data_IF_941830185651
#
_entry.id   IF_941830185651
#
_cell.length_a   1.000
_cell.length_b   1.000
_cell.length_c   1.000
_cell.angle_alpha   90.00
_cell.angle_beta   90.00
_cell.angle_gamma   90.00
#
_symmetry.space_group_name_H-M   'P 1'
#
loop_
_entity.id
_entity.type
_entity.pdbx_description
1 polymer ?
#
# COMPACT_ATOMS: atom_id res chain seq x y z
N UNK A 1 3.84 5.41 14.14
CA UNK A 1 4.24 4.11 14.01
C UNK A 1 4.91 4.07 12.89
N UNK A 2 4.99 5.87 11.82
CA UNK A 2 6.20 5.55 11.39
C UNK A 2 7.91 4.95 11.87
N UNK A 3 8.28 4.34 10.86
CA UNK A 3 9.60 4.60 10.64
C UNK A 3 10.43 6.03 10.47
N UNK A 4 10.03 6.75 9.82
CA UNK A 4 10.86 7.91 9.51
C UNK A 4 10.55 8.67 11.08
N UNK A 5 11.48 9.20 11.65
CA UNK A 5 11.71 10.27 12.46
C UNK A 5 11.26 11.39 12.15
N UNK A 6 11.33 12.02 10.42
CA UNK A 6 10.48 13.31 9.87
C UNK A 6 9.17 13.40 10.79
N UNK A 7 8.28 12.37 10.65
CA UNK A 7 7.49 12.08 11.12
C UNK A 7 6.86 12.01 11.74
N UNK A 8 8.01 11.60 13.27
CA UNK A 8 7.74 11.65 14.99
C UNK A 8 8.19 13.03 15.38
N UNK A 9 9.13 13.79 14.55
CA UNK A 9 9.33 15.08 15.48
C UNK A 9 8.25 16.07 15.49
N UNK A 10 8.80 16.47 16.86
CA UNK A 10 7.53 17.65 17.10
C UNK A 10 6.37 16.86 17.47
N UNK A 11 5.80 15.47 17.15
CA UNK A 11 4.36 14.78 18.08
C UNK A 11 3.94 14.06 19.00
N UNK A 12 5.72 14.02 19.73
CA UNK A 12 6.12 13.73 21.21
C UNK A 12 4.88 14.62 22.61
N UNK A 13 4.54 13.33 23.61
CA UNK A 13 5.04 12.46 22.96
C UNK A 13 4.41 10.50 22.87
N UNK A 14 4.87 10.20 22.36
CA UNK A 14 4.28 8.92 21.77
C UNK A 14 3.32 8.37 22.45
N UNK A 15 2.38 7.86 21.97
CA UNK A 15 1.15 6.62 22.73
C UNK A 15 2.10 5.39 23.23
N UNK A 16 2.44 5.04 23.91
CA UNK A 16 2.67 3.92 24.63
C UNK A 16 2.49 2.42 24.27
N UNK A 17 2.91 1.51 24.17
CA UNK A 17 2.92 -0.31 24.40
C UNK A 17 2.47 -0.64 22.97
N UNK A 18 3.50 0.28 21.55
CA UNK A 18 3.80 -0.13 19.92
C UNK A 18 5.45 -0.23 20.25
N UNK A 19 5.55 -1.44 19.56
CA UNK A 19 6.88 -1.98 19.17
C UNK A 19 6.91 -1.74 17.40
N UNK A 20 8.12 -1.77 17.13
CA UNK A 20 7.88 -1.42 15.64
C UNK A 20 9.47 -2.72 15.59
N UNK A 21 9.55 -3.23 14.69
CA UNK A 21 10.32 -4.79 14.26
C UNK A 21 10.33 -4.00 12.38
N UNK A 22 11.77 -4.57 11.61
CA UNK A 22 11.89 -4.86 10.79
C UNK A 22 10.65 -5.61 9.84
N UNK A 23 10.32 -4.75 9.08
CA UNK A 23 9.29 -5.44 7.78
C UNK A 23 10.25 -6.76 6.99
N UNK A 24 9.51 -7.74 7.10
CA UNK A 24 9.87 -9.13 6.39
C UNK A 24 10.67 -9.28 7.27
N UNK A 25 11.20 -9.48 8.63
CA UNK A 25 11.92 -10.44 9.30
C UNK A 25 10.52 -10.75 10.38
N UNK A 26 10.53 -12.31 10.35
CA UNK A 26 9.51 -13.07 11.26
C UNK A 26 10.21 -13.68 12.53
N UNK A 27 11.14 -13.21 12.28
CA UNK A 27 12.19 -13.82 13.88
C UNK A 27 12.11 -12.86 14.43
N UNK A 28 12.35 -11.26 14.25
CA UNK A 28 12.02 -10.03 14.45
C UNK A 28 10.81 -9.97 15.24
N UNK A 29 9.53 -10.09 14.52
CA UNK A 29 8.34 -10.23 15.03
C UNK A 29 8.00 -11.09 16.31
N UNK A 30 8.35 -12.40 16.21
CA UNK A 30 8.42 -13.45 17.10
C UNK A 30 9.15 -13.05 18.71
N UNK A 31 10.48 -12.61 18.44
CA UNK A 31 10.90 -11.56 20.03
C UNK A 31 10.84 -10.67 20.00
N UNK A 32 9.75 -10.08 19.78
CA UNK A 32 9.02 -8.97 19.93
C UNK A 32 7.08 -9.27 20.89
N UNK A 33 6.73 -10.36 20.41
CA UNK A 33 5.45 -10.79 21.29
C UNK A 33 5.98 -10.91 22.63
N UNK A 34 4.93 -10.29 23.47
CA UNK A 34 5.43 -11.06 24.85
C UNK A 34 3.30 -11.01 25.67
N UNK A 35 3.50 -10.88 26.90
CA UNK A 35 2.58 -11.30 27.28
C UNK A 35 1.29 -10.00 27.40
N UNK A 36 1.75 -8.97 26.78
CA UNK A 36 0.86 -7.54 26.56
C UNK A 36 1.06 -7.37 25.70
N UNK A 37 1.02 -8.40 24.14
CA UNK A 37 1.07 -7.69 23.23
C UNK A 37 -0.35 -8.78 22.51
N UNK A 38 -1.24 -7.68 21.97
CA UNK A 38 -2.46 -8.04 21.64
C UNK A 38 -3.25 -7.83 19.98
N UNK A 39 -2.09 -7.78 18.94
CA UNK A 39 -1.76 -7.61 17.76
C UNK A 39 -0.77 -7.39 16.91
N UNK A 40 -0.94 -7.31 15.79
CA UNK A 40 0.23 -7.13 14.73
C UNK A 40 -0.15 -6.37 13.64
N UNK A 41 -0.08 -5.30 14.01
CA UNK A 41 -0.44 -4.07 12.28
C UNK A 41 0.56 -3.76 11.37
N UNK A 42 -0.02 -4.21 10.29
CA UNK A 42 1.00 -4.20 9.00
C UNK A 42 0.57 -4.12 7.82
N UNK A 43 1.17 -3.29 6.82
CA UNK A 43 1.17 -2.97 5.39
C UNK A 43 1.25 -4.28 4.82
N UNK A 44 0.57 -5.01 4.20
CA UNK A 44 0.55 -6.03 3.12
C UNK A 44 1.89 -6.29 2.33
N UNK A 45 1.88 -5.26 1.95
CA UNK A 45 2.85 -4.47 0.60
C UNK A 45 3.60 -3.01 1.43
N UNK A 46 4.07 -3.02 1.67
CA UNK A 46 4.62 -1.28 2.11
C UNK A 46 4.71 -0.23 0.81
N UNK A 47 3.99 0.59 1.16
CA UNK A 47 3.78 1.70 -0.18
C UNK A 47 4.79 2.86 0.40
N UNK A 48 4.61 3.53 1.38
CA UNK A 48 5.65 5.24 1.35
C UNK A 48 7.09 4.31 1.88
N UNK A 49 7.12 3.23 2.29
CA UNK A 49 8.57 1.99 2.50
C UNK A 49 9.49 2.08 1.61
N UNK A 50 8.83 2.49 0.37
CA UNK A 50 9.49 2.14 -1.14
C UNK A 50 9.07 0.86 -1.78
N UNK A 51 7.28 0.70 -1.78
CA UNK A 51 7.11 -0.25 -2.69
C UNK A 51 7.25 -1.59 -2.35
N UNK A 52 7.45 -2.20 -1.07
CA UNK A 52 8.15 -3.08 -0.71
C UNK A 52 7.49 -4.32 -0.59
N UNK A 53 7.19 -4.95 -1.43
CA UNK A 53 6.73 -6.52 -1.68
C UNK A 53 7.23 -7.30 -0.60
N UNK A 54 6.86 -7.97 0.26
CA UNK A 54 7.81 -9.25 1.19
C UNK A 54 7.42 -10.26 0.65
N UNK A 55 8.43 -11.42 1.06
CA UNK A 55 9.13 -12.65 0.56
C UNK A 55 8.05 -13.47 0.48
N UNK A 56 7.19 -14.24 -0.16
CA UNK A 56 6.43 -15.51 -0.11
C UNK A 56 6.49 -15.81 1.08
N UNK A 57 5.05 -16.31 1.43
CA UNK A 57 4.91 -16.95 2.93
C UNK A 57 4.97 -15.35 4.10
N UNK A 58 5.72 -14.21 3.79
CA UNK A 58 5.25 -13.75 5.11
C UNK A 58 4.59 -13.53 5.96
N UNK A 59 3.13 -12.83 4.83
CA UNK A 59 1.96 -12.74 5.51
C UNK A 59 1.38 -14.19 6.02
N UNK A 60 1.81 -15.15 5.37
CA UNK A 60 1.05 -16.55 6.03
C UNK A 60 1.83 -16.67 7.44
N UNK A 61 3.23 -16.59 7.61
CA UNK A 61 4.20 -16.24 8.89
C UNK A 61 3.41 -15.21 9.91
N UNK A 62 3.24 -14.49 9.90
CA UNK A 62 2.20 -12.93 10.69
C UNK A 62 1.43 -13.97 10.90
N UNK A 63 0.07 -14.59 9.94
CA UNK A 63 -0.93 -15.21 10.39
C UNK A 63 -0.88 -16.57 11.40
N UNK A 64 0.69 -17.36 11.24
CA UNK A 64 0.23 -18.56 12.09
C UNK A 64 0.88 -17.95 13.45
N UNK A 65 2.15 -17.23 13.71
CA UNK A 65 2.56 -16.16 14.98
C UNK A 65 0.97 -15.31 15.99
N UNK A 66 0.25 -15.10 14.89
CA UNK A 66 -0.93 -14.45 15.40
C UNK A 66 -1.91 -15.54 15.78
N UNK A 67 -2.03 -16.70 15.57
CA UNK A 67 -3.00 -17.66 15.62
C UNK A 67 -2.29 -18.41 17.12
N UNK A 68 -0.99 -18.39 16.96
CA UNK A 68 -0.09 -19.07 17.94
C UNK A 68 -0.14 -18.75 18.98
N UNK A 69 -0.47 -17.22 19.33
CA UNK A 69 -0.39 -16.13 20.42
C UNK A 69 -1.86 -16.06 20.78
N UNK A 70 -2.20 -16.05 20.09
CA UNK A 70 -4.37 -15.51 20.42
C UNK A 70 -3.88 -14.00 20.19
N UNK A 71 -3.33 -13.69 19.17
CA UNK A 71 -3.08 -12.08 18.70
C UNK A 71 -3.84 -11.71 17.60
N UNK A 72 -4.35 -10.44 17.38
CA UNK A 72 -4.87 -9.83 16.11
C UNK A 72 -4.26 -9.73 15.44
N UNK A 73 -4.36 -10.07 14.26
CA UNK A 73 -3.61 -9.37 12.66
C UNK A 73 -4.41 -8.54 12.06
N UNK A 74 -4.11 -7.31 12.00
CA UNK A 74 -4.46 -5.81 11.24
C UNK A 74 -3.69 -5.55 9.78
N UNK A 75 -4.21 -5.80 8.89
CA UNK A 75 -3.92 -5.30 7.55
C UNK A 75 -4.34 -3.60 7.20
N UNK A 76 -2.83 -2.91 7.19
CA UNK A 76 -3.44 -1.77 6.64
C UNK A 76 -3.37 -1.63 5.06
N UNK A 77 -4.41 -1.42 4.54
CA UNK A 77 -4.72 -1.84 2.87
C UNK A 77 -5.22 0.10 2.22
N UNK A 78 -4.75 1.08 3.35
CA UNK A 78 -4.93 2.12 2.64
C UNK A 78 -4.37 2.62 1.19
N UNK A 79 -3.19 2.03 1.05
CA UNK A 79 -2.37 2.38 -0.13
C UNK A 79 -2.66 1.30 -1.29
N UNK A 80 -2.75 -0.04 -0.72
CA UNK A 80 -2.10 -1.42 -1.34
C UNK A 80 -3.64 -1.43 -1.79
N UNK A 81 -5.08 -1.51 -1.26
CA UNK A 81 -5.85 -2.26 -1.61
C UNK A 81 -6.83 -1.73 -2.82
N UNK A 82 -8.24 -2.02 -3.07
CA UNK A 82 -9.00 -1.19 -3.69
C UNK A 82 -8.47 -1.74 -5.67
N UNK A 83 -7.83 -2.73 -5.71
CA UNK A 83 -7.54 -3.04 -6.99
C UNK A 83 -6.39 -2.65 -7.43
N UNK A 84 -5.61 -1.55 -6.41
CA UNK A 84 -4.17 -1.47 -6.67
C UNK A 84 -2.82 -2.28 -6.84
N UNK A 85 -3.00 -3.86 -6.65
CA UNK A 85 -1.75 -4.33 -6.51
C UNK A 85 -2.55 -5.73 -7.55
N UNK A 86 -3.55 -5.25 -8.66
CA UNK A 86 -3.62 -6.74 -8.85
C UNK A 86 -4.96 -7.43 -8.70
N UNK A 87 -5.14 -7.52 -7.39
CA UNK A 87 -6.43 -7.94 -6.62
C UNK A 87 -6.78 -7.38 -5.59
N UNK A 88 -8.40 -7.60 -5.18
CA UNK A 88 -9.21 -6.89 -4.95
C UNK A 88 -8.89 -5.83 -3.78
N UNK A 89 -7.83 -7.19 -2.56
CA UNK A 89 -7.03 -6.32 -1.22
C UNK A 89 -5.73 -6.83 -1.57
N UNK A 90 -4.61 -6.14 -1.47
CA UNK A 90 -3.53 -7.21 -1.41
C UNK A 90 -2.75 -8.57 -0.49
N UNK A 91 -3.68 -8.65 0.26
CA UNK A 91 -3.30 -9.88 1.04
C UNK A 91 -3.75 -10.88 0.22
N UNK A 92 -5.02 -10.82 -0.53
CA UNK A 92 -5.26 -11.91 -1.48
C UNK A 92 -4.05 -12.50 -2.00
N UNK A 93 -2.90 -11.85 -1.97
CA UNK A 93 -2.14 -12.23 -3.29
C UNK A 93 -1.11 -13.61 -2.47
N UNK A 94 -1.34 -13.64 -1.06
CA UNK A 94 -0.67 -14.86 -0.22
C UNK A 94 -2.43 -15.56 0.52
N UNK A 95 -3.37 -15.46 0.19
CA UNK A 95 -4.43 -15.73 0.27
C UNK A 95 -4.83 -15.85 2.51
N UNK A 96 -4.25 -14.70 2.60
CA UNK A 96 -4.66 -14.57 4.21
C UNK A 96 -5.57 -13.70 4.72
N UNK A 97 -6.40 -14.07 5.53
CA UNK A 97 -7.68 -13.42 6.25
C UNK A 97 -7.22 -12.38 7.27
N UNK A 98 -7.13 -11.13 7.68
CA UNK A 98 -6.77 -10.54 8.74
C UNK A 98 -7.86 -10.52 9.54
N UNK A 99 -7.74 -9.87 10.76
CA UNK A 99 -8.98 -9.73 11.84
C UNK A 99 -9.73 -8.53 11.23
N UNK A 100 -8.90 -7.69 10.81
CA UNK A 100 -9.22 -6.27 10.70
C UNK A 100 -8.44 -5.92 9.46
N UNK A 101 -9.24 -4.90 8.60
CA UNK A 101 -8.90 -4.27 7.42
C UNK A 101 -9.29 -3.02 7.66
N UNK A 102 -7.90 -2.43 7.27
CA UNK A 102 -8.05 -0.67 7.08
C UNK A 102 -8.37 -0.18 5.88
N UNK A 103 -8.77 0.42 5.32
CA UNK A 103 -9.22 0.67 3.94
C UNK A 103 -9.45 2.25 4.07
N UNK A 104 -8.97 3.34 2.91
CA UNK A 104 -8.65 4.56 2.86
C UNK A 104 -8.60 5.10 1.47
N UNK A 105 -8.14 6.13 1.51
CA UNK A 105 -7.42 6.45 -0.37
C UNK A 105 -8.96 6.72 -1.38
N UNK A 106 -8.43 5.36 -1.84
CA UNK A 106 -9.08 5.16 -3.13
C UNK A 106 -10.43 4.70 -3.12
N UNK A 107 -11.07 4.04 -1.59
CA UNK A 107 -12.07 3.92 -1.53
C UNK A 107 -13.25 4.59 -1.62
N UNK A 108 -12.95 5.95 -1.86
CA UNK A 108 -14.05 6.44 -2.40
C UNK A 108 -14.12 7.15 -3.82
N UNK A 109 -13.19 6.89 -4.83
CA UNK A 109 -13.06 7.09 -5.81
C UNK A 109 -12.16 8.23 -6.13
N UNK A 110 -12.03 8.91 -4.86
CA UNK A 110 -11.21 10.42 -4.50
C UNK A 110 -12.29 11.68 -4.60
N UNK A 111 -13.30 11.00 -4.63
CA UNK A 111 -14.64 12.21 -4.69
C UNK A 111 -14.64 12.88 -3.23
N UNK A 112 -14.22 12.17 -2.09
CA UNK A 112 -14.50 11.94 -0.82
C UNK A 112 -13.73 11.77 0.60
N UNK A 113 -13.42 12.33 1.11
CA UNK A 113 -12.51 11.78 2.19
C UNK A 113 -13.76 10.89 2.81
N UNK A 114 -12.92 9.29 2.83
CA UNK A 114 -13.79 8.48 3.49
C UNK A 114 -12.97 7.37 4.21
N UNK A 115 -12.66 6.52 5.08
CA UNK A 115 -11.79 5.62 5.63
C UNK A 115 -12.46 4.75 6.05
N UNK A 116 -12.37 3.30 6.06
CA UNK A 116 -13.12 2.07 6.90
C UNK A 116 -12.75 1.38 7.60
N UNK A 117 -12.75 1.07 8.53
CA UNK A 117 -11.98 -0.31 9.64
C UNK A 117 -13.37 -1.51 9.50
N UNK A 118 -13.00 -2.68 8.97
CA UNK A 118 -13.66 -4.06 8.79
C UNK A 118 -12.95 -4.89 9.80
N UNK A 119 -13.83 -5.55 10.42
CA UNK A 119 -13.76 -6.48 11.28
C UNK A 119 -14.87 -7.47 11.32
N UNK A 120 -14.66 -8.31 12.25
CA UNK A 120 -16.06 -9.63 12.12
C UNK A 120 -16.90 -9.09 13.54
N UNK A 121 -17.94 -9.17 14.00
CA UNK A 121 -19.28 -9.08 14.67
C UNK A 121 -18.74 -9.20 15.85
N UNK A 122 -18.06 -9.98 16.21
CA UNK A 122 -17.43 -10.08 17.40
C UNK A 122 -16.48 -9.13 18.15
N UNK A 123 -15.49 -8.88 17.03
CA UNK A 123 -14.39 -7.98 18.02
C UNK A 123 -15.46 -6.33 18.03
N UNK A 124 -16.22 -6.49 17.03
CA UNK A 124 -16.46 -4.96 16.74
C UNK A 124 -17.78 -4.60 17.73
N UNK A 125 -18.34 -5.87 18.23
CA UNK A 125 -19.36 -5.80 19.53
C UNK A 125 -18.52 -5.21 20.96
N UNK A 126 -17.34 -5.48 20.97
CA UNK A 126 -16.16 -6.45 22.05
C UNK A 126 -15.71 -4.50 22.25
N UNK A 127 -15.37 -3.90 20.72
CA UNK A 127 -14.38 -2.26 21.19
C UNK A 127 -15.56 -1.35 20.53
N UNK A 128 -16.11 -1.48 19.76
CA UNK A 128 -17.50 -0.60 19.15
C UNK A 128 -19.00 -0.44 19.44
N UNK A 129 -19.00 -1.13 21.05
CA UNK A 129 -20.55 -0.76 21.07
C UNK A 129 -21.04 0.60 21.74
N UNK A 130 -22.05 1.31 21.51
CA UNK A 130 -23.01 2.21 21.81
C UNK A 130 -22.21 2.86 22.56
N UNK A 131 -21.84 3.91 22.58
CA UNK A 131 -21.35 5.09 23.41
C UNK A 131 -19.90 4.93 23.28
N UNK A 132 -19.21 3.68 23.17
CA UNK A 132 -17.72 3.76 23.19
C UNK A 132 -17.04 4.54 21.94
N UNK A 133 -17.47 4.55 20.94
CA UNK A 133 -16.96 5.50 19.75
C UNK A 133 -18.03 6.60 19.18
N UNK A 134 -17.53 7.78 18.57
CA UNK A 134 -18.12 8.66 17.60
C UNK A 134 -17.14 9.61 16.99
N UNK A 135 -18.11 9.91 15.96
CA UNK A 135 -17.41 10.73 14.93
C UNK A 135 -18.19 11.50 14.38
N UNK A 136 -18.20 12.84 14.28
CA UNK A 136 -19.14 14.05 14.00
C UNK A 136 -19.37 13.62 12.07
N UNK A 137 -18.70 13.15 11.19
CA UNK A 137 -18.78 13.10 10.16
C UNK A 137 -18.45 11.33 9.37
N UNK A 138 -18.71 10.35 10.36
CA UNK A 138 -18.48 8.94 10.43
C UNK A 138 -19.89 8.59 9.94
N UNK A 139 -19.55 7.77 8.72
CA UNK A 139 -21.03 7.66 7.78
C UNK A 139 -21.45 8.65 7.49
N UNK A 140 -20.75 9.69 6.91
CA UNK A 140 -21.47 10.77 5.80
C UNK A 140 -22.08 10.30 4.92
N UNK A 141 -23.22 10.98 4.54
CA UNK A 141 -24.13 9.54 3.41
C UNK A 141 -23.49 10.35 1.87
N UNK A 142 -22.89 11.05 1.69
CA UNK A 142 -22.39 11.20 0.40
C UNK A 142 -20.96 10.51 0.11
N UNK A 143 -20.22 10.53 1.45
CA UNK A 143 -18.77 9.82 1.42
C UNK A 143 -19.09 8.24 1.00
N UNK A 144 -20.10 7.52 2.32
CA UNK A 144 -20.37 6.32 1.81
C UNK A 144 -21.17 6.04 0.03
N UNK A 145 -22.15 6.79 -0.15
CA UNK A 145 -22.29 6.81 -1.55
C UNK A 145 -21.44 6.54 -2.57
N UNK A 146 -20.24 7.81 -2.54
CA UNK A 146 -19.10 7.69 -2.90
C UNK A 146 -17.93 6.20 -3.17
N UNK A 147 -18.43 5.82 -1.83
CA UNK A 147 -17.51 4.87 -2.09
C UNK A 147 -18.13 3.32 -2.17
N UNK A 148 -19.52 3.48 -2.11
CA UNK A 148 -20.51 2.43 -3.00
C UNK A 148 -20.02 2.41 -4.64
N UNK A 149 -20.46 3.41 -4.89
CA UNK A 149 -19.92 4.10 -6.37
C UNK A 149 -18.67 3.51 -6.57
N UNK A 150 -17.63 3.85 -6.13
CA UNK A 150 -16.61 3.20 -6.78
C UNK A 150 -16.42 1.68 -6.45
N UNK A 151 -16.94 1.41 -6.04
CA UNK A 151 -17.00 -0.36 -5.48
C UNK A 151 -17.54 -0.91 -6.63
N UNK A 152 -18.60 -0.52 -7.07
CA UNK A 152 -19.50 -0.68 -8.46
C UNK A 152 -19.02 -0.56 -9.68
N UNK A 153 -18.08 0.93 -9.76
CA UNK A 153 -17.25 1.18 -11.16
C UNK A 153 -16.03 -0.26 -11.20
N UNK A 154 -15.29 -0.42 -10.07
CA UNK A 154 -14.52 -0.85 -10.24
C UNK A 154 -14.59 -2.67 -10.49
N UNK A 155 -15.74 -2.67 -10.46
CA UNK A 155 -16.91 -3.72 -10.64
C UNK A 155 -17.02 -4.42 -12.02
N UNK A 156 -17.98 -3.61 -12.34
CA UNK A 156 -18.21 -3.52 -13.88
C UNK A 156 -17.41 -2.90 -14.67
N UNK A 157 -16.41 -1.97 -14.53
CA UNK A 157 -15.16 -1.95 -15.20
C UNK A 157 -14.04 -3.36 -15.60
N UNK A 158 -13.98 -3.81 -14.19
CA UNK A 158 -13.12 -4.76 -14.47
C UNK A 158 -11.85 -4.45 -13.72
N UNK A 159 -11.58 -3.23 -13.16
CA UNK A 159 -10.59 -2.74 -12.47
C UNK A 159 -9.14 -3.05 -12.13
N UNK A 160 -9.83 -4.48 -11.11
CA UNK A 160 -8.64 -5.20 -10.50
C UNK A 160 -7.37 -6.25 -11.57
N UNK A 161 -8.83 -6.78 -12.77
CA UNK A 161 -7.89 -7.02 -14.03
C UNK A 161 -7.29 -6.72 -14.82
N UNK A 162 -7.65 -5.21 -14.50
CA UNK A 162 -7.19 -4.42 -15.67
C UNK A 162 -5.30 -3.71 -15.16
N UNK A 163 -5.96 -3.76 -13.88
CA UNK A 163 -4.64 -3.48 -13.23
C UNK A 163 -3.53 -4.72 -13.05
N UNK A 164 -4.22 -5.94 -13.09
CA UNK A 164 -3.63 -6.84 -12.35
C UNK A 164 -2.25 -7.24 -14.58
N UNK A 165 -3.23 -7.30 -15.26
CA UNK A 165 -2.51 -7.08 -16.89
C UNK A 165 -2.25 -6.03 -17.28
N UNK A 166 -2.02 -4.66 -16.89
CA UNK A 166 -1.64 -3.61 -17.50
C UNK A 166 -0.37 -3.31 -16.45
N UNK A 167 -0.30 -3.67 -15.38
CA UNK A 167 0.46 -4.20 -14.21
C UNK A 167 1.88 -4.78 -14.73
N UNK A 168 1.72 -5.87 -14.76
CA UNK A 168 2.68 -7.18 -15.48
C UNK A 168 3.17 -6.23 -16.47
N UNK A 169 2.46 -5.67 -18.09
CA UNK A 169 2.68 -5.18 -18.95
C UNK A 169 3.97 -4.03 -18.70
N UNK A 170 3.41 -2.97 -18.30
CA UNK A 170 3.95 -1.74 -17.45
C UNK A 170 5.56 -2.01 -16.97
N UNK A 171 5.63 -2.97 -15.89
CA UNK A 171 6.43 -3.63 -14.61
C UNK A 171 7.71 -4.41 -15.79
N UNK A 172 7.20 -5.43 -16.87
CA UNK A 172 7.92 -6.12 -17.49
C UNK A 172 8.75 -4.93 -18.51
N UNK A 173 8.16 -3.98 -19.13
CA UNK A 173 8.84 -2.93 -19.96
C UNK A 173 9.62 -1.86 -19.06
N UNK A 174 9.35 -1.45 -17.78
CA UNK A 174 10.52 -0.64 -17.03
C UNK A 174 11.40 -1.91 -16.88
N UNK A 175 11.59 -3.16 -16.28
CA UNK A 175 12.39 -4.04 -16.32
C UNK A 175 13.22 -3.96 -17.67
N UNK A 176 13.10 -3.93 -18.62
CA UNK A 176 13.44 -3.84 -20.38
C UNK A 176 14.26 -2.71 -20.04
N UNK A 177 13.42 -1.37 -19.54
CA UNK A 177 14.60 0.07 -19.13
C UNK A 177 15.62 -0.09 -18.05
N UNK A 178 15.03 -0.65 -17.58
CA UNK A 178 16.29 -0.79 -16.31
C UNK A 178 17.60 -1.67 -16.65
N UNK A 179 17.36 -2.44 -17.23
CA UNK A 179 18.23 -3.63 -17.57
C UNK A 179 19.46 -2.57 -18.59
N UNK A 180 19.43 -1.56 -19.00
CA UNK A 180 19.95 -0.45 -19.99
C UNK A 180 20.53 0.71 -19.27
N UNK A 181 19.81 1.00 -18.04
CA UNK A 181 19.85 2.23 -16.67
C UNK A 181 21.35 1.87 -16.48
N UNK A 182 21.98 2.58 -16.05
CA UNK A 182 23.21 2.72 -15.03
C UNK A 182 22.66 3.70 -13.89
N UNK A 183 21.36 3.93 -13.78
CA UNK A 183 20.77 4.60 -12.32
C UNK A 183 20.13 3.51 -11.51
N UNK A 184 19.28 2.40 -11.78
CA UNK A 184 18.57 1.63 -11.63
C UNK A 184 19.19 0.66 -11.11
N UNK A 185 18.72 0.27 -9.65
CA UNK A 185 18.99 -0.55 -8.98
C UNK A 185 18.28 -2.17 -8.69
N UNK A 186 16.56 -1.21 -9.02
CA UNK A 186 15.65 -2.46 -8.58
C UNK A 186 14.49 -2.04 -9.55
N UNK A 187 13.25 -3.09 -9.66
CA UNK A 187 12.23 -3.02 -10.11
C UNK A 187 11.27 -3.80 -8.98
N UNK A 188 10.62 -3.05 -8.36
CA UNK A 188 9.49 -4.51 -7.90
C UNK A 188 7.57 -3.76 -7.73
N UNK A 189 7.41 -4.43 -7.41
CA UNK A 189 5.91 -4.10 -7.15
C UNK A 189 4.84 -5.20 -7.31
N UNK A 190 3.17 -4.91 -7.39
CA UNK A 190 2.41 -5.44 -7.61
C UNK A 190 1.10 -4.62 -8.66
N UNK A 191 0.49 -4.98 -9.39
CA UNK A 191 -0.37 -4.35 -10.26
C UNK A 191 0.11 -3.13 -10.51
N UNK A 192 -0.51 -1.93 -10.31
CA UNK A 192 -0.11 -0.85 -10.96
C UNK A 192 0.14 -0.10 -10.12
N UNK A 193 1.27 -0.88 -9.01
CA UNK A 193 1.94 0.04 -7.88
C UNK A 193 3.30 -0.39 -7.90
N UNK A 194 4.57 0.26 -8.80
CA UNK A 194 5.35 -0.16 -9.13
C UNK A 194 6.82 0.49 -8.33
N UNK A 195 7.38 0.07 -8.04
CA UNK A 195 8.49 1.02 -7.01
C UNK A 195 9.78 1.05 -8.26
N UNK A 196 10.18 1.82 -8.80
CA UNK A 196 11.71 1.97 -9.02
C UNK A 196 13.15 2.48 -8.11
N UNK A 197 13.92 1.24 -7.36
CA UNK A 197 15.08 1.87 -6.78
C UNK A 197 15.92 2.20 -7.41
N UNK A 198 16.31 3.51 -7.20
CA UNK A 198 17.91 4.30 -8.28
C UNK A 198 18.54 3.64 -6.87
N UNK A 199 20.28 3.90 -7.81
CA UNK A 199 21.77 3.15 -6.77
C UNK A 199 22.07 4.61 -6.08
N UNK A 200 21.66 5.95 -6.77
CA UNK A 200 21.95 7.01 -5.56
C UNK A 200 21.08 7.66 -5.06
N UNK A 201 20.87 8.01 -4.41
CA UNK A 201 20.01 8.30 -2.78
C UNK A 201 18.95 9.51 -3.04
N UNK A 202 19.22 9.71 -4.92
CA UNK A 202 18.33 11.12 -5.44
C UNK A 202 17.11 10.69 -6.44
N UNK A 203 15.85 9.96 -5.73
CA UNK A 203 15.37 9.64 -6.49
C UNK A 203 14.38 10.60 -6.97
N UNK A 204 14.07 12.28 -6.34
CA UNK A 204 13.57 13.04 -6.91
C UNK A 204 14.48 14.20 -7.80
N UNK A 205 15.36 13.39 -8.07
CA UNK A 205 15.90 14.53 -9.26
C UNK A 205 15.35 13.90 -10.84
N UNK A 206 15.04 12.51 -10.39
CA UNK A 206 14.35 11.88 -11.36
C UNK A 206 13.01 12.38 -11.92
N UNK A 207 12.59 12.27 -10.61
CA UNK A 207 10.97 12.75 -10.51
C UNK A 207 10.46 14.10 -11.55
N UNK A 208 11.50 15.39 -10.84
CA UNK A 208 11.79 16.41 -11.27
C UNK A 208 11.96 16.57 -12.95
N UNK A 209 12.80 15.65 -13.50
CA UNK A 209 13.03 15.65 -15.01
C UNK A 209 11.56 15.06 -15.76
N UNK A 210 10.85 14.14 -14.80
CA UNK A 210 9.41 13.72 -15.58
C UNK A 210 8.68 14.69 -15.14
N UNK A 211 8.81 15.80 -14.29
CA UNK A 211 7.61 16.32 -14.36
C UNK A 211 7.77 17.73 -15.43
N UNK A 212 9.14 17.86 -15.70
CA UNK A 212 9.50 18.71 -17.08
C UNK A 212 8.70 18.49 -18.41
N UNK A 213 8.80 16.76 -18.20
CA UNK A 213 8.08 15.96 -19.33
C UNK A 213 6.89 16.02 -19.27
N UNK A 214 5.79 16.71 -18.61
CA UNK A 214 4.23 16.35 -17.93
C UNK A 214 4.16 15.27 -17.14
N UNK A 215 5.15 14.36 -16.89
CA UNK A 215 4.59 13.16 -16.00
C UNK A 215 5.03 13.56 -14.46
N UNK A 216 4.22 13.21 -13.66
CA UNK A 216 4.04 13.43 -12.26
C UNK A 216 4.35 12.20 -11.57
N UNK A 217 5.21 11.96 -11.13
CA UNK A 217 5.76 10.66 -10.15
C UNK A 217 6.64 11.66 -8.40
N UNK A 218 6.27 10.71 -7.68
CA UNK A 218 6.96 11.07 -6.55
C UNK A 218 7.70 9.94 -6.07
N UNK A 219 8.96 10.45 -5.42
CA UNK A 219 9.75 9.56 -4.44
C UNK A 219 9.15 8.49 -3.04
N UNK A 220 9.58 8.12 -2.92
CA UNK A 220 9.72 7.07 -1.87
C UNK A 220 10.62 7.16 -1.07
N UNK A 221 11.13 7.63 0.28
CA UNK A 221 12.46 7.31 0.98
C UNK A 221 13.93 8.07 0.66
N UNK A 222 13.22 8.93 -0.59
CA UNK A 222 14.42 9.36 -1.20
C UNK A 222 15.53 8.37 -2.69
N UNK A 223 14.75 7.25 -2.30
CA UNK A 223 15.53 5.94 -3.44
C UNK A 223 14.92 5.75 -4.57
N UNK A 224 13.51 5.74 -4.02
CA UNK A 224 12.64 5.09 -4.84
C UNK A 224 11.40 5.77 -5.90
N UNK A 225 11.37 5.49 -7.07
CA UNK A 225 10.83 6.33 -7.76
C UNK A 225 9.08 5.65 -7.92
N UNK A 226 8.33 6.12 -7.39
CA UNK A 226 6.58 5.91 -7.55
C UNK A 226 5.95 5.86 -8.64
N UNK A 227 5.83 5.20 -9.59
CA UNK A 227 4.45 4.65 -10.41
C UNK A 227 3.25 4.00 -10.00
N UNK A 228 2.32 5.19 -9.91
CA UNK A 228 1.17 4.16 -9.22
C UNK A 228 -0.18 5.27 -10.24
N UNK A 229 -0.26 5.02 -11.46
CA UNK A 229 -1.44 5.33 -12.66
C UNK A 229 -2.56 5.08 -12.06
N UNK A 230 -3.56 5.67 -12.19
CA UNK A 230 -5.05 5.41 -12.31
C UNK A 230 -5.15 3.55 -12.81
N UNK A 231 -6.20 3.28 -12.51
CA UNK A 231 -6.68 2.14 -12.60
C UNK A 231 -7.25 1.40 -14.14
N UNK A 232 -7.56 3.21 -14.32
CA UNK A 232 -8.33 3.27 -15.80
C UNK A 232 -7.80 3.50 -16.83
N UNK A 233 -5.95 3.17 -16.95
CA UNK A 233 -4.58 3.66 -17.35
C UNK A 233 -4.77 2.71 -18.35
N UNK A 234 -4.77 3.62 -19.95
CA UNK A 234 -5.07 2.84 -21.56
C UNK A 234 -3.57 2.83 -21.92
N UNK A 235 -3.55 2.09 -22.79
CA UNK A 235 -2.02 1.56 -23.83
C UNK A 235 -1.62 2.90 -24.19
N UNK A 236 -1.68 3.74 -24.57
CA UNK A 236 -1.29 4.69 -25.31
C UNK A 236 -0.97 6.13 -23.88
N UNK A 237 -1.54 6.01 -23.21
CA UNK A 237 -1.08 6.28 -21.44
C UNK A 237 0.51 5.42 -21.41
N UNK A 238 0.36 4.45 -20.98
CA UNK A 238 1.42 3.51 -20.46
C UNK A 238 2.64 3.92 -21.42
N UNK A 239 2.45 4.22 -22.98
CA UNK A 239 3.54 4.09 -23.70
C UNK A 239 4.16 5.51 -23.54
N UNK A 240 3.26 6.66 -23.24
CA UNK A 240 3.53 7.46 -23.50
C UNK A 240 4.50 7.91 -21.88
N UNK A 241 4.02 7.04 -20.76
CA UNK A 241 5.22 7.10 -19.76
C UNK A 241 6.52 6.08 -19.74
N UNK A 242 6.32 5.33 -20.43
CA UNK A 242 7.35 4.67 -20.88
C UNK A 242 8.66 5.54 -21.12
N UNK A 243 8.20 6.19 -22.07
CA UNK A 243 9.01 6.83 -23.26
C UNK A 243 9.65 8.01 -22.52
N UNK A 244 9.04 8.64 -21.63
CA UNK A 244 9.30 9.20 -20.62
C UNK A 244 10.50 8.74 -19.59
N UNK A 245 9.79 7.81 -18.84
CA UNK A 245 10.93 6.79 -18.06
C UNK A 245 12.32 6.36 -18.84
N UNK A 246 12.21 6.08 -19.88
CA UNK A 246 13.66 5.59 -20.78
C UNK A 246 14.55 7.02 -21.27
N UNK A 247 13.90 7.83 -21.54
CA UNK A 247 14.78 8.85 -21.45
C UNK A 247 15.31 9.63 -20.11
N UNK A 248 14.23 9.50 -18.95
CA UNK A 248 15.27 9.80 -18.02
C UNK A 248 16.29 9.02 -17.68
N UNK A 249 15.89 7.69 -17.75
CA UNK A 249 16.47 6.62 -16.75
C UNK A 249 17.70 6.04 -17.41
N UNK A 250 17.60 5.95 -18.76
CA UNK A 250 19.00 6.14 -19.69
C UNK A 250 19.67 6.84 -20.64
#
# INVERSE_FOLDING_TARGET
FSSSQKYKEGFGPTTPGFVSVDYNDLEAVKKAINKNTCGILVEPMQGEGGMRVPDNGFLKGLRSLADENDLLLMFDEIQVGMGRTGKTFCFEHEGVIPDGLILGKAISGGLAPLSVFITNSEIMDLVFHAGSDGSTFGGYPLACVAGVTAIDVMQDENLVEKSANQGAILKSKIKEIAARSPHVKEVRGNGLFIGIEVKDSNAMVFCQQLLKMNMIANDSHGHTIRISPPLVINESEINYMLERLERVLV
#
